data_IF_297537530146
#
_entry.id   IF_297537530146
#
_cell.length_a   1.000
_cell.length_b   1.000
_cell.length_c   1.000
_cell.angle_alpha   90.00
_cell.angle_beta   90.00
_cell.angle_gamma   90.00
#
_symmetry.space_group_name_H-M   'P 1'
#
loop_
_entity.id
_entity.type
_entity.pdbx_description
1 polymer ?
#
# COMPACT_ATOMS: atom_id res chain seq x y z
N UNK A 1 -39.32 -11.09 -18.53
CA UNK A 1 -38.09 -10.66 -18.68
C UNK A 1 -37.66 -9.17 -18.88
N UNK A 2 -37.22 -8.99 -18.32
CA UNK A 2 -36.58 -7.68 -17.91
C UNK A 2 -34.76 -7.68 -17.87
N UNK A 3 -34.40 -6.92 -19.01
CA UNK A 3 -32.79 -7.34 -18.95
C UNK A 3 -32.73 -5.96 -18.30
N UNK A 4 -31.64 -6.53 -16.88
CA UNK A 4 -30.75 -6.03 -16.17
C UNK A 4 -29.99 -4.80 -17.13
N UNK A 5 -30.29 -3.49 -17.66
CA UNK A 5 -29.00 -2.67 -18.51
C UNK A 5 -28.02 -2.47 -17.40
N UNK A 6 -27.02 -3.27 -17.52
CA UNK A 6 -25.61 -3.04 -16.64
C UNK A 6 -25.38 -1.81 -17.02
N UNK A 7 -24.91 -1.07 -16.02
CA UNK A 7 -24.81 0.71 -16.50
C UNK A 7 -23.23 0.65 -17.21
N UNK A 8 -23.24 1.07 -18.58
CA UNK A 8 -21.87 1.55 -19.21
C UNK A 8 -20.73 2.11 -18.36
N UNK A 9 -19.99 1.54 -18.74
CA UNK A 9 -18.62 2.16 -17.91
C UNK A 9 -18.89 3.40 -18.46
N UNK A 10 -18.45 4.47 -17.25
CA UNK A 10 -18.53 5.50 -17.17
C UNK A 10 -16.99 5.96 -17.57
N UNK A 11 -17.05 6.77 -18.77
CA UNK A 11 -15.98 7.27 -19.26
C UNK A 11 -14.36 6.49 -18.74
N UNK A 12 -13.84 6.49 -20.00
CA UNK A 12 -12.49 6.08 -19.49
C UNK A 12 -11.39 7.50 -18.85
N UNK A 13 -11.10 6.66 -17.72
CA UNK A 13 -10.23 7.24 -16.94
C UNK A 13 -9.24 6.47 -16.49
N UNK A 14 -7.75 7.41 -15.87
CA UNK A 14 -6.70 6.74 -16.01
C UNK A 14 -6.27 7.72 -14.36
N UNK A 15 -5.74 6.44 -13.51
CA UNK A 15 -5.38 6.44 -11.94
C UNK A 15 -3.73 6.31 -11.89
N UNK A 16 -2.98 7.76 -11.34
CA UNK A 16 -2.11 7.77 -11.34
C UNK A 16 -1.35 7.73 -9.65
N UNK A 17 -0.98 7.04 -9.18
CA UNK A 17 -0.60 7.25 -7.92
C UNK A 17 1.36 7.56 -8.14
N UNK A 18 1.20 8.43 -7.03
CA UNK A 18 2.74 9.40 -7.26
C UNK A 18 3.14 9.64 -5.76
N UNK A 19 4.45 9.96 -5.67
CA UNK A 19 5.21 10.17 -4.07
C UNK A 19 4.46 11.87 -3.67
N UNK A 20 4.69 11.78 -2.53
CA UNK A 20 3.96 12.95 -1.83
C UNK A 20 4.15 14.28 -2.43
N UNK A 21 3.07 14.89 -2.23
CA UNK A 21 2.79 16.41 -2.97
C UNK A 21 3.89 17.38 -2.33
N UNK A 22 3.72 17.23 -0.33
CA UNK A 22 4.25 18.56 -0.45
C UNK A 22 5.89 17.92 -0.24
N UNK A 23 6.57 17.20 -0.91
CA UNK A 23 7.97 16.94 -0.85
C UNK A 23 8.26 17.91 -2.00
N UNK A 24 7.60 18.73 -2.71
CA UNK A 24 7.77 19.21 -3.89
C UNK A 24 7.44 20.97 -3.88
N UNK A 25 8.59 21.29 -2.95
CA UNK A 25 8.74 22.98 -2.74
C UNK A 25 9.07 23.79 -4.73
N UNK A 26 9.50 23.16 -5.30
CA UNK A 26 10.23 23.83 -6.29
C UNK A 26 9.60 23.23 -7.99
N UNK A 27 8.06 22.71 -8.11
CA UNK A 27 7.24 22.90 -8.87
C UNK A 27 7.53 23.86 -10.07
N UNK A 28 7.54 23.68 -11.40
CA UNK A 28 7.55 25.01 -11.91
C UNK A 28 6.24 25.86 -12.33
N UNK A 29 5.85 26.85 -12.40
CA UNK A 29 4.96 27.55 -12.38
C UNK A 29 3.57 27.07 -13.39
N UNK A 30 4.02 26.34 -14.50
CA UNK A 30 3.12 25.86 -15.55
C UNK A 30 2.15 24.91 -14.48
N UNK A 31 3.14 23.79 -13.98
CA UNK A 31 2.73 22.52 -13.42
C UNK A 31 1.88 22.91 -12.06
N UNK A 32 2.28 24.02 -11.41
CA UNK A 32 1.15 24.43 -10.09
C UNK A 32 0.27 24.75 -10.63
N UNK A 33 -0.33 25.92 -11.50
CA UNK A 33 -1.14 26.26 -12.44
C UNK A 33 -2.01 24.73 -12.60
N UNK A 34 -1.51 24.30 -13.08
CA UNK A 34 -2.16 22.98 -13.92
C UNK A 34 -2.93 22.13 -12.66
N UNK A 35 -2.45 21.55 -11.59
CA UNK A 35 -2.84 21.39 -10.84
C UNK A 35 -3.70 22.08 -9.68
N UNK A 36 -3.54 23.43 -9.75
CA UNK A 36 -4.40 24.29 -8.93
C UNK A 36 -5.40 24.01 -9.82
N UNK A 37 -5.77 24.39 -10.87
CA UNK A 37 -7.55 24.26 -11.83
C UNK A 37 -7.95 23.04 -11.82
N UNK A 38 -7.12 22.03 -11.15
CA UNK A 38 -7.53 20.44 -10.76
C UNK A 38 -8.82 20.42 -9.57
N UNK A 39 -9.55 19.71 -9.48
CA UNK A 39 -10.00 19.54 -7.86
C UNK A 39 -9.30 18.86 -7.08
N UNK A 40 -8.84 19.64 -6.43
CA UNK A 40 -7.74 18.91 -5.24
C UNK A 40 -8.53 19.10 -4.44
N UNK A 41 -8.42 17.87 -3.71
CA UNK A 41 -8.91 17.18 -2.10
C UNK A 41 -8.03 16.66 -1.37
N UNK A 42 -7.77 17.19 -0.10
CA UNK A 42 -7.30 16.14 0.47
C UNK A 42 -7.83 15.84 1.87
N UNK A 43 -7.49 13.91 1.61
CA UNK A 43 -7.73 13.10 2.70
C UNK A 43 -6.90 12.54 3.69
N UNK A 44 -6.92 12.50 4.84
CA UNK A 44 -6.48 12.13 6.04
C UNK A 44 -5.27 10.94 5.19
N UNK A 45 -3.72 10.93 5.09
CA UNK A 45 -2.58 9.96 4.75
C UNK A 45 -3.45 8.30 5.51
N UNK A 46 -4.19 8.44 6.24
CA UNK A 46 -4.27 6.75 7.04
C UNK A 46 -5.15 6.21 6.32
N UNK A 47 -6.16 6.47 5.04
CA UNK A 47 -6.19 6.01 4.31
C UNK A 47 -5.72 4.94 3.34
N UNK A 48 -5.67 3.82 3.62
CA UNK A 48 -4.99 3.01 2.49
C UNK A 48 -4.77 3.14 1.04
N UNK A 49 -3.91 3.23 0.27
CA UNK A 49 -3.47 3.76 -1.20
C UNK A 49 -4.82 3.07 -1.71
N UNK A 50 -4.70 1.16 -1.69
CA UNK A 50 -5.87 0.86 -2.71
C UNK A 50 -6.99 0.72 -2.18
N UNK A 51 -7.60 1.66 -0.79
CA UNK A 51 -8.80 2.05 -0.82
C UNK A 51 -9.54 3.31 -1.69
N UNK A 52 -8.16 4.42 -1.39
CA UNK A 52 -8.60 5.52 -2.42
C UNK A 52 -7.92 5.11 -3.72
N UNK A 53 -8.05 4.23 -4.11
CA UNK A 53 -7.89 3.77 -5.81
C UNK A 53 -9.40 2.93 -5.88
N UNK A 54 -9.60 2.33 -5.12
CA UNK A 54 -11.35 2.05 -5.25
C UNK A 54 -12.57 2.65 -5.13
N UNK A 55 -12.34 3.62 -4.37
CA UNK A 55 -13.23 4.31 -4.25
C UNK A 55 -13.13 5.44 -6.01
N UNK A 56 -12.67 5.45 -6.28
CA UNK A 56 -12.55 5.99 -7.76
C UNK A 56 -13.14 5.19 -9.10
N UNK A 57 -12.98 3.97 -8.59
CA UNK A 57 -12.93 2.31 -9.67
C UNK A 57 -15.03 2.61 -9.68
N UNK A 58 -15.63 3.11 -8.46
CA UNK A 58 -17.15 2.87 -7.69
C UNK A 58 -17.25 1.52 -7.04
N UNK A 59 -16.04 1.07 -6.41
CA UNK A 59 -16.18 -0.28 -5.81
C UNK A 59 -16.70 0.16 -4.04
N UNK A 60 -17.55 -0.81 -3.63
CA UNK A 60 -17.88 0.43 -1.81
C UNK A 60 -17.23 -0.29 -0.92
N UNK A 61 -16.45 -1.99 -1.32
CA UNK A 61 -15.77 -2.49 -0.01
C UNK A 61 -14.70 -1.71 0.50
N UNK A 62 -14.60 -1.42 1.75
CA UNK A 62 -13.63 -1.30 2.33
C UNK A 62 -12.62 -2.82 2.60
N UNK A 63 -11.27 -3.03 2.16
CA UNK A 63 -10.79 -3.79 2.28
C UNK A 63 -10.19 -3.95 3.28
N UNK A 64 -9.68 -4.98 4.41
CA UNK A 64 -8.89 -5.24 5.73
C UNK A 64 -8.46 -6.42 5.52
N UNK A 65 -8.21 -7.45 4.59
CA UNK A 65 -7.54 -8.49 4.29
C UNK A 65 -6.38 -8.61 3.94
N UNK A 66 -5.42 -7.39 3.95
CA UNK A 66 -4.80 -7.01 3.39
C UNK A 66 -3.25 -8.09 3.27
N UNK A 67 -3.01 -9.28 4.65
CA UNK A 67 -2.26 -10.50 4.25
C UNK A 67 -2.61 -11.09 3.85
N UNK A 68 -4.04 -11.38 3.41
CA UNK A 68 -3.90 -12.69 2.15
C UNK A 68 -4.16 -11.98 1.31
N UNK A 69 -4.25 -10.58 0.46
CA UNK A 69 -4.15 -10.11 -0.69
C UNK A 69 -2.85 -9.81 -1.26
N UNK A 70 -1.88 -9.66 -0.10
CA UNK A 70 -0.53 -9.63 -0.23
C UNK A 70 0.31 -11.16 -0.67
N UNK A 71 -0.64 -11.97 0.24
CA UNK A 71 -0.01 -13.42 0.12
C UNK A 71 0.03 -13.45 -1.53
N UNK A 72 -1.37 -13.47 -1.57
CA UNK A 72 -1.80 -13.97 -3.15
C UNK A 72 -1.19 -12.94 -4.47
N UNK A 73 -1.05 -11.81 -4.44
CA UNK A 73 -0.14 -11.13 -5.27
C UNK A 73 0.87 -11.53 -5.34
N UNK A 74 1.84 -12.07 -4.72
CA UNK A 74 3.27 -12.35 -4.14
C UNK A 74 3.22 -13.95 -5.01
N UNK A 75 2.21 -14.43 -4.42
CA UNK A 75 2.92 -15.92 -4.38
C UNK A 75 1.44 -16.58 -5.77
N UNK A 76 0.89 -16.05 -5.84
CA UNK A 76 -0.52 -16.00 -7.27
C UNK A 76 -1.24 -17.28 -6.42
N UNK A 77 -0.98 -17.83 -5.25
CA UNK A 77 -1.46 -19.03 -4.89
C UNK A 77 -2.88 -18.20 -3.95
N UNK A 78 -4.47 -18.94 -4.28
CA UNK A 78 -5.02 -18.23 -2.88
C UNK A 78 -4.88 -18.56 -1.83
N UNK A 79 -4.88 -18.13 -0.97
CA UNK A 79 -4.61 -18.98 0.78
C UNK A 79 -6.09 -19.23 1.31
N UNK A 80 -6.64 -20.97 1.38
CA UNK A 80 -7.28 -21.38 1.90
C UNK A 80 -7.88 -21.17 3.20
N UNK A 81 -6.83 -20.82 3.73
CA UNK A 81 -7.10 -20.27 5.21
C UNK A 81 -6.95 -18.80 5.93
N UNK A 82 -7.25 -18.71 6.79
CA UNK A 82 -7.09 -17.05 7.46
C UNK A 82 -5.39 -17.21 7.33
N UNK A 83 -5.61 -15.93 7.02
CA UNK A 83 -3.72 -14.99 6.82
C UNK A 83 -3.73 -13.59 7.24
N UNK A 84 -1.87 -13.75 7.58
CA UNK A 84 -1.87 -12.28 7.68
C UNK A 84 -0.42 -12.41 7.92
N UNK A 85 0.31 -10.96 7.59
CA UNK A 85 1.07 -10.78 7.14
C UNK A 85 2.18 -10.76 8.66
N UNK A 86 3.50 -11.27 8.96
CA UNK A 86 4.09 -11.17 9.74
C UNK A 86 6.04 -10.64 9.51
N UNK A 87 5.91 -9.32 9.38
CA UNK A 87 6.94 -9.44 8.74
C UNK A 87 8.29 -8.66 9.84
N UNK A 88 9.24 -8.90 9.82
CA UNK A 88 10.42 -8.45 10.45
C UNK A 88 10.39 -7.19 11.17
N UNK A 89 10.61 -6.52 12.34
CA UNK A 89 10.62 -5.43 13.28
C UNK A 89 11.44 -5.40 14.06
N UNK A 90 12.06 -4.32 14.85
CA UNK A 90 12.42 -3.62 15.96
C UNK A 90 11.37 -3.14 16.91
N UNK A 91 11.02 -3.64 17.82
CA UNK A 91 10.18 -2.31 19.32
C UNK A 91 11.24 -2.27 20.01
N UNK A 92 11.14 -1.22 19.98
CA UNK A 92 12.30 -0.23 20.86
C UNK A 92 11.15 0.67 21.94
N UNK A 93 11.94 -0.05 23.12
CA UNK A 93 11.51 0.99 24.46
C UNK A 93 11.90 2.47 24.46
N UNK A 94 10.97 3.59 24.79
CA UNK A 94 11.45 4.47 25.31
C UNK A 94 10.48 4.66 26.64
N UNK A 95 11.01 5.94 27.36
CA UNK A 95 10.62 6.59 28.54
C UNK A 95 8.95 6.41 28.39
N UNK A 96 8.57 6.83 27.89
CA UNK A 96 6.80 6.90 28.09
C UNK A 96 5.81 6.11 27.25
N UNK A 97 6.74 5.28 26.24
CA UNK A 97 6.02 4.58 24.74
C UNK A 97 7.35 3.82 24.30
N UNK A 98 6.58 2.51 23.62
CA UNK A 98 7.28 2.15 22.46
C UNK A 98 7.21 1.73 21.71
N UNK A 99 8.03 1.93 20.41
CA UNK A 99 8.36 2.43 19.01
C UNK A 99 7.97 0.89 18.35
N UNK A 100 7.51 1.02 17.16
CA UNK A 100 7.62 0.03 16.19
C UNK A 100 8.32 0.49 14.80
N UNK A 101 9.54 -0.31 14.60
CA UNK A 101 10.57 0.40 13.31
C UNK A 101 10.61 -0.58 12.53
N UNK A 102 10.27 -0.59 10.97
CA UNK A 102 10.58 -1.69 9.94
C UNK A 102 12.11 -1.67 9.49
N UNK A 103 12.27 -2.80 9.65
CA UNK A 103 13.58 -3.20 8.94
C UNK A 103 13.77 -2.92 7.52
N UNK A 104 14.45 -2.16 7.44
CA UNK A 104 15.08 -2.61 5.65
C UNK A 104 15.15 -3.68 4.87
N UNK A 105 14.75 -3.99 3.92
CA UNK A 105 14.71 -5.40 3.42
C UNK A 105 16.25 -5.59 3.03
N UNK A 106 17.24 -4.27 2.72
CA UNK A 106 18.27 -5.00 2.13
C UNK A 106 18.78 -5.28 3.37
N UNK A 107 18.75 -5.27 4.64
CA UNK A 107 19.77 -5.57 5.69
C UNK A 107 19.53 -7.30 6.06
N UNK A 108 18.49 -7.45 5.53
CA UNK A 108 17.93 -9.01 5.90
C UNK A 108 18.73 -9.60 5.14
N UNK A 109 19.02 -10.57 5.28
CA UNK A 109 19.82 -11.79 4.84
C UNK A 109 18.88 -12.93 4.69
N UNK A 110 18.40 -13.08 3.79
CA UNK A 110 17.02 -14.42 3.41
C UNK A 110 17.00 -15.61 3.89
N UNK A 111 18.60 -16.23 3.97
CA UNK A 111 18.65 -17.42 4.60
C UNK A 111 18.20 -17.66 5.70
N UNK A 112 19.08 -16.61 6.71
CA UNK A 112 18.42 -16.08 8.02
C UNK A 112 17.43 -16.22 8.38
N UNK A 113 16.30 -15.37 7.72
CA UNK A 113 15.22 -15.07 7.74
C UNK A 113 14.45 -16.36 7.52
N UNK A 114 14.97 -17.55 6.80
CA UNK A 114 14.03 -18.75 6.89
C UNK A 114 14.60 -19.55 8.15
N UNK A 115 15.25 -19.53 8.07
CA UNK A 115 16.12 -20.33 9.29
C UNK A 115 15.12 -19.79 11.04
N UNK A 116 15.34 -18.51 10.72
CA UNK A 116 14.33 -17.93 12.06
C UNK A 116 13.10 -18.00 12.31
N UNK A 117 12.50 -18.17 10.82
CA UNK A 117 10.95 -18.84 10.82
C UNK A 117 10.73 -19.60 11.18
N UNK A 118 11.20 -20.57 10.63
CA UNK A 118 11.40 -22.09 10.96
C UNK A 118 11.47 -22.41 12.11
N UNK A 119 12.57 -21.81 12.40
CA UNK A 119 12.55 -22.13 14.62
C UNK A 119 11.66 -21.54 15.24
N UNK A 120 11.17 -19.87 15.04
CA UNK A 120 9.93 -19.80 15.83
C UNK A 120 8.64 -20.84 15.28
N UNK A 121 8.66 -21.22 14.00
CA UNK A 121 7.00 -21.76 13.95
C UNK A 121 7.19 -23.22 14.46
N UNK A 122 8.05 -24.20 14.82
CA UNK A 122 8.16 -25.21 15.63
C UNK A 122 7.25 -24.84 17.26
N UNK A 123 7.84 -23.74 17.77
CA UNK A 123 6.88 -24.02 18.85
C UNK A 123 5.69 -22.83 18.57
N UNK A 124 5.37 -22.07 17.65
CA UNK A 124 3.93 -21.66 17.03
C UNK A 124 3.19 -22.61 17.15
N UNK A 125 3.36 -23.26 16.18
CA UNK A 125 2.68 -24.49 15.26
C UNK A 125 1.97 -25.87 16.47
N UNK A 126 3.10 -25.66 17.61
CA UNK A 126 2.69 -26.35 18.46
C UNK A 126 1.48 -26.22 19.50
N UNK A 127 1.77 -24.66 19.79
CA UNK A 127 1.12 -24.63 21.29
C UNK A 127 -0.08 -23.48 20.67
N UNK A 128 0.01 -22.38 19.28
CA UNK A 128 -1.17 -21.83 19.07
C UNK A 128 -1.80 -22.14 18.06
N UNK A 129 -1.36 -23.56 17.11
CA UNK A 129 -1.96 -23.50 16.26
C UNK A 129 -1.75 -22.91 14.46
N UNK A 130 -0.88 -22.63 14.66
CA UNK A 130 -0.38 -21.32 13.48
C UNK A 130 0.74 -22.04 12.60
N UNK A 131 0.75 -21.46 11.67
CA UNK A 131 1.63 -21.78 10.39
C UNK A 131 2.61 -20.60 10.10
N UNK A 132 3.83 -20.51 10.63
CA UNK A 132 4.87 -19.41 9.83
C UNK A 132 5.52 -19.86 8.59
N UNK A 133 4.97 -18.73 8.04
CA UNK A 133 5.98 -19.03 6.37
C UNK A 133 6.53 -17.45 6.06
N UNK A 134 7.87 -17.90 5.03
CA UNK A 134 8.20 -16.95 4.82
C UNK A 134 9.23 -17.27 3.65
N UNK A 135 9.10 -15.96 2.27
CA UNK A 135 9.88 -16.39 1.53
C UNK A 135 11.29 -15.68 1.61
N UNK A 136 11.77 -15.74 2.42
CA UNK A 136 13.28 -14.89 2.92
C UNK A 136 13.46 -13.56 2.98
N UNK A 137 12.10 -12.92 2.44
CA UNK A 137 12.00 -11.21 2.54
C UNK A 137 10.63 -10.57 3.46
N UNK A 138 9.08 -11.87 2.83
CA UNK A 138 8.12 -11.51 3.49
C UNK A 138 8.06 -12.60 4.76
N UNK A 139 7.08 -12.17 5.16
CA UNK A 139 6.38 -13.70 6.31
C UNK A 139 5.33 -13.12 6.25
N UNK A 140 4.56 -14.56 6.74
CA UNK A 140 2.98 -14.87 6.66
C UNK A 140 2.98 -15.48 7.68
N UNK A 141 1.70 -15.54 8.24
CA UNK A 141 1.32 -16.58 9.91
C UNK A 141 -0.03 -16.66 9.09
N UNK A 142 -0.40 -18.04 8.91
CA UNK A 142 -1.29 -18.97 8.67
C UNK A 142 -2.17 -19.78 9.74
N UNK A 143 -3.53 -19.40 9.88
CA UNK A 143 -4.46 -20.00 10.84
C UNK A 143 -5.72 -21.12 10.63
N UNK A 144 -6.53 -22.00 10.96
CA UNK A 144 -7.86 -22.39 10.70
C UNK A 144 -8.86 -21.28 10.94
N UNK A 145 -8.35 -20.57 12.24
CA UNK A 145 -9.15 -19.45 13.07
C UNK A 145 -8.99 -18.21 13.09
N UNK A 146 -9.27 -17.41 12.93
CA UNK A 146 -9.31 -15.83 13.17
C UNK A 146 -8.14 -15.48 14.20
N UNK A 147 -7.35 -14.75 14.21
CA UNK A 147 -6.25 -14.43 14.89
C UNK A 147 -6.22 -12.91 15.02
N UNK A 148 -6.19 -12.16 16.22
CA UNK A 148 -6.32 -10.71 16.49
C UNK A 148 -4.64 -10.47 15.51
N UNK A 149 -4.59 -9.28 14.96
CA UNK A 149 -4.17 -8.68 14.30
C UNK A 149 -4.16 -7.03 13.89
N UNK A 150 -3.25 -6.21 13.77
CA UNK A 150 -2.83 -5.13 13.74
C UNK A 150 -4.15 -4.30 12.65
N UNK A 151 -4.59 -3.60 12.12
CA UNK A 151 -4.46 -3.04 10.94
C UNK A 151 -3.41 -2.27 10.49
N UNK A 152 -2.54 -2.03 10.44
CA UNK A 152 -1.33 -1.20 10.33
C UNK A 152 -0.34 -1.80 9.65
N UNK A 153 0.29 -1.34 8.80
CA UNK A 153 1.75 -2.35 8.40
C UNK A 153 2.62 -1.27 8.75
N UNK A 154 4.04 -2.18 8.83
CA UNK A 154 4.90 -1.85 9.52
C UNK A 154 5.36 -0.40 8.80
N UNK A 155 5.34 0.18 7.85
CA UNK A 155 5.69 1.50 7.21
C UNK A 155 4.76 2.63 7.72
N UNK A 156 3.21 2.40 8.04
CA UNK A 156 2.18 2.93 7.84
C UNK A 156 2.30 3.35 9.94
N UNK A 157 2.56 2.56 10.61
CA UNK A 157 2.83 2.89 11.85
C UNK A 157 4.11 3.50 12.16
N UNK A 158 5.53 4.35 11.11
CA UNK A 158 6.41 4.67 11.95
C UNK A 158 6.39 6.11 12.54
N UNK A 159 6.76 6.14 14.04
CA UNK A 159 6.40 7.54 14.77
C UNK A 159 4.99 7.52 15.65
N UNK A 160 4.53 5.70 15.59
CA UNK A 160 3.30 5.99 16.40
C UNK A 160 3.48 4.87 17.38
N UNK A 161 3.19 5.46 18.67
CA UNK A 161 2.92 3.91 19.58
C UNK A 161 2.18 3.03 19.49
N UNK A 162 2.98 1.84 19.73
CA UNK A 162 2.28 0.82 19.83
C UNK A 162 0.39 0.72 20.49
N UNK A 163 0.48 1.53 21.30
CA UNK A 163 -0.89 1.37 21.75
C UNK A 163 -1.66 2.46 20.88
N UNK A 164 -1.83 2.63 20.21
CA UNK A 164 -2.63 2.90 18.92
C UNK A 164 -3.01 2.47 17.81
N UNK A 165 -1.84 1.25 17.91
CA UNK A 165 -1.64 0.21 16.49
C UNK A 165 -2.16 -1.34 16.76
N UNK A 166 -2.28 -1.60 18.46
CA UNK A 166 -2.45 -2.93 18.51
C UNK A 166 -4.25 -2.98 18.19
N UNK A 167 -4.22 -4.14 18.36
CA UNK A 167 -5.95 -4.58 18.29
C UNK A 167 -6.65 -4.05 19.43
N UNK A 168 -8.07 -3.34 19.19
CA UNK A 168 -8.68 -2.70 20.43
C UNK A 168 -9.40 -4.04 21.13
N UNK A 169 -9.68 -3.40 22.14
CA UNK A 169 -10.24 -4.11 23.36
C UNK A 169 -9.50 -5.35 24.17
N UNK A 170 -10.79 -6.41 23.67
CA UNK A 170 -9.67 -8.28 24.33
C UNK A 170 -9.02 -8.45 23.39
N UNK A 171 -8.89 -8.45 22.78
CA UNK A 171 -7.68 -8.83 21.17
C UNK A 171 -6.45 -8.15 21.34
N UNK A 172 -6.37 -7.16 22.20
CA UNK A 172 -5.25 -6.55 22.34
C UNK A 172 -4.62 -7.78 22.74
N UNK A 173 -5.31 -7.83 24.44
CA UNK A 173 -4.19 -8.92 24.98
C UNK A 173 -3.62 -9.89 24.47
N UNK A 174 -4.78 -10.88 23.45
CA UNK A 174 -3.69 -12.21 22.76
C UNK A 174 -3.29 -12.07 21.74
N UNK A 175 -2.98 -10.49 21.41
CA UNK A 175 -2.16 -10.38 20.21
C UNK A 175 -0.71 -9.90 21.24
N UNK A 176 -0.63 -9.17 22.26
CA UNK A 176 0.13 -8.62 23.24
C UNK A 176 0.50 -10.12 23.57
N UNK A 177 0.49 -10.80 24.18
CA UNK A 177 0.68 -12.32 24.24
C UNK A 177 1.51 -13.13 23.32
N UNK A 178 0.91 -12.80 21.96
CA UNK A 178 1.78 -13.86 20.68
C UNK A 178 2.76 -12.82 20.59
N UNK A 179 2.46 -11.54 20.35
CA UNK A 179 4.00 -10.96 20.33
C UNK A 179 5.39 -11.04 21.61
N UNK A 180 4.48 -10.72 22.42
CA UNK A 180 5.67 -11.33 23.50
C UNK A 180 6.26 -12.83 23.56
N UNK A 181 6.01 -13.52 22.98
CA UNK A 181 6.39 -15.01 22.77
C UNK A 181 7.36 -15.09 21.93
N UNK A 182 6.70 -14.56 20.59
CA UNK A 182 7.57 -14.37 19.19
C UNK A 182 9.02 -13.47 19.51
N UNK A 183 9.17 -12.71 20.62
CA UNK A 183 10.07 -11.68 20.84
C UNK A 183 10.92 -12.76 21.98
N UNK A 184 10.65 -13.31 22.84
CA UNK A 184 11.27 -14.22 23.69
C UNK A 184 11.97 -14.94 23.00
N UNK A 185 11.15 -16.24 21.88
CA UNK A 185 12.02 -16.76 20.91
C UNK A 185 12.93 -16.22 20.40
N UNK A 186 12.80 -14.72 19.60
CA UNK A 186 13.99 -14.44 19.06
C UNK A 186 14.95 -14.30 19.88
N UNK A 187 14.96 -14.01 21.17
CA UNK A 187 16.06 -13.59 21.94
C UNK A 187 16.70 -14.66 22.30
N UNK A 188 15.67 -15.79 23.20
CA UNK A 188 16.50 -17.56 22.87
C UNK A 188 17.01 -17.67 22.40
N UNK A 189 17.45 -17.77 20.54
CA UNK A 189 17.84 -18.07 19.34
C UNK A 189 18.90 -17.29 19.61
N UNK A 190 20.22 -17.82 20.27
CA UNK A 190 21.42 -17.83 19.99
C UNK A 190 22.22 -17.57 18.22
N UNK A 191 21.09 -17.74 17.46
CA UNK A 191 21.30 -17.67 15.86
C UNK A 191 21.07 -16.59 15.56
N UNK A 192 20.04 -15.76 15.69
CA UNK A 192 19.91 -14.82 15.08
C UNK A 192 20.11 -13.26 16.28
N UNK A 193 20.80 -12.71 15.07
CA UNK A 193 21.63 -10.89 15.34
C UNK A 193 19.95 -10.38 15.84
N UNK A 194 19.53 -10.37 17.18
CA UNK A 194 18.65 -8.85 17.82
C UNK A 194 18.91 -8.35 17.53
N UNK A 195 19.88 -7.31 17.09
CA UNK A 195 20.26 -6.59 16.99
C UNK A 195 19.53 -5.60 16.01
N UNK A 196 19.54 -6.69 14.49
CA UNK A 196 18.93 -6.79 13.39
C UNK A 196 17.52 -6.22 13.52
N UNK A 197 16.80 -7.31 14.37
CA UNK A 197 14.79 -7.47 14.63
C UNK A 197 14.84 -7.79 16.03
N UNK A 198 13.88 -7.96 16.63
CA UNK A 198 13.71 -8.43 17.64
C UNK A 198 12.07 -8.63 17.92
N UNK A 199 11.34 -8.56 16.87
CA UNK A 199 9.84 -9.02 16.62
C UNK A 199 9.54 -9.33 15.19
N UNK A 200 8.11 -9.60 15.33
CA UNK A 200 7.47 -10.03 14.42
C UNK A 200 6.10 -8.94 14.05
N UNK A 201 6.02 -8.69 13.24
CA UNK A 201 4.64 -7.49 13.34
C UNK A 201 3.72 -8.19 12.57
N UNK A 202 2.70 -8.77 13.69
CA UNK A 202 1.78 -8.90 12.65
C UNK A 202 0.26 -8.53 12.47
N UNK A 203 0.38 -8.36 11.00
CA UNK A 203 -0.99 -7.28 10.17
C UNK A 203 -1.70 -7.42 9.30
N UNK A 204 -2.93 -7.10 8.99
CA UNK A 204 -3.74 -7.10 7.85
C UNK A 204 -4.60 -8.71 8.28
N UNK A 205 -4.77 -8.71 8.92
CA UNK A 205 -5.18 -10.03 8.85
C UNK A 205 -6.41 -10.57 8.50
N UNK A 206 -6.84 -11.73 7.48
CA UNK A 206 -8.08 -11.89 7.08
C UNK A 206 -8.10 -13.19 6.43
N UNK A 207 -9.10 -13.52 5.76
CA UNK A 207 -9.65 -14.69 4.64
C UNK A 207 -10.13 -13.93 3.65
N UNK A 208 -9.41 -14.41 2.66
CA UNK A 208 -9.95 -13.71 1.01
C UNK A 208 -10.56 -14.73 0.17
N UNK A 209 -11.92 -13.72 0.74
CA UNK A 209 -13.28 -13.94 0.78
C UNK A 209 -13.42 -14.00 -0.74
N UNK A 210 -14.55 -14.32 -1.71
CA UNK A 210 -15.01 -14.03 -3.04
C UNK A 210 -15.13 -12.32 -2.83
N UNK A 211 -14.08 -11.80 -3.86
CA UNK A 211 -14.84 -10.32 -3.84
C UNK A 211 -15.93 -10.03 -5.30
N UNK A 212 -16.44 -9.15 -5.26
CA UNK A 212 -17.14 -9.08 -6.10
C UNK A 212 -16.39 -8.83 -7.48
N UNK A 213 -16.69 -9.42 -8.21
CA UNK A 213 -15.42 -9.62 -9.77
C UNK A 213 -16.38 -8.34 -10.62
N UNK A 214 -15.83 -7.37 -10.64
CA UNK A 214 -15.68 -6.05 -11.64
C UNK A 214 -14.73 -6.41 -11.99
N UNK A 215 -14.49 -6.61 -13.43
CA UNK A 215 -13.12 -6.40 -14.06
C UNK A 215 -12.70 -4.87 -14.42
N UNK A 216 -11.20 -4.71 -13.59
CA UNK A 216 -10.91 -3.38 -13.76
C UNK A 216 -9.97 -3.16 -14.48
N UNK A 217 -9.28 -1.91 -14.82
CA UNK A 217 -8.66 -1.49 -15.44
C UNK A 217 -7.28 -2.10 -15.50
N UNK A 218 -5.98 -2.14 -16.35
CA UNK A 218 -5.05 -2.79 -16.25
C UNK A 218 -4.64 -1.95 -15.33
N UNK A 219 -3.57 -2.89 -14.04
CA UNK A 219 -2.88 -2.36 -13.23
C UNK A 219 -1.11 -2.70 -13.56
N UNK A 220 -0.55 -1.22 -13.20
CA UNK A 220 0.57 -1.48 -13.62
C UNK A 220 1.32 -0.93 -12.50
N UNK A 221 1.96 -2.14 -11.38
CA UNK A 221 2.47 -2.21 -10.00
C UNK A 221 2.93 -3.06 -9.65
N UNK A 222 4.20 -2.80 -8.57
CA UNK A 222 5.20 -3.75 -8.11
C UNK A 222 3.93 -4.05 -6.40
N UNK A 223 3.39 -3.52 -6.20
CA UNK A 223 2.65 -3.84 -4.61
C UNK A 223 1.97 -4.96 -4.96
N UNK A 224 2.14 -5.80 -4.05
CA UNK A 224 1.85 -7.18 -3.96
C UNK A 224 -0.12 -6.90 -3.71
N UNK A 225 0.01 -6.50 -2.85
CA UNK A 225 -1.55 -5.76 -2.27
C UNK A 225 -2.30 -5.60 -3.39
N UNK A 226 -2.53 -4.02 -4.06
CA UNK A 226 -2.85 -4.18 -5.10
C UNK A 226 -2.81 -5.75 -6.12
N UNK A 227 -1.86 -6.09 -6.27
CA UNK A 227 -1.67 -7.19 -7.54
C UNK A 227 -2.48 -8.30 -6.93
N UNK A 228 -2.79 -8.91 -5.69
CA UNK A 228 -3.56 -9.75 -5.02
C UNK A 228 -5.37 -9.43 -5.50
N UNK A 229 -5.31 -8.10 -4.75
CA UNK A 229 -6.56 -7.23 -5.22
C UNK A 229 -7.25 -7.46 -6.68
N UNK A 230 -6.16 -7.35 -8.02
CA UNK A 230 -6.55 -7.57 -9.08
C UNK A 230 -6.56 -9.02 -10.06
N UNK A 231 -6.08 -9.89 -8.87
CA UNK A 231 -5.41 -11.69 -9.18
C UNK A 231 -7.07 -11.85 -8.65
N UNK A 232 -7.61 -11.37 -7.52
CA UNK A 232 -9.33 -11.88 -7.10
C UNK A 232 -10.14 -11.37 -7.89
N UNK A 233 -9.79 -10.43 -8.45
CA UNK A 233 -10.73 -9.63 -10.05
C UNK A 233 -11.11 -10.08 -10.99
N UNK A 234 -10.23 -11.12 -11.39
CA UNK A 234 -9.71 -11.23 -12.51
C UNK A 234 -9.13 -10.60 -13.63
N UNK A 235 -8.46 -9.86 -13.14
CA UNK A 235 -8.09 -8.48 -14.04
C UNK A 235 -6.10 -8.50 -14.29
N UNK A 236 -6.06 -8.24 -15.55
CA UNK A 236 -4.83 -8.16 -15.70
C UNK A 236 -4.11 -7.00 -14.69
N UNK A 237 -3.07 -7.56 -14.81
CA UNK A 237 -1.40 -6.73 -14.24
C UNK A 237 -0.27 -7.05 -14.73
N UNK A 238 0.50 -5.46 -14.41
CA UNK A 238 1.71 -5.52 -15.48
C UNK A 238 3.18 -5.35 -14.06
N UNK A 239 4.26 -5.49 -14.28
CA UNK A 239 4.77 -4.86 -13.42
C UNK A 239 5.28 -3.63 -13.83
N UNK A 240 4.87 -2.70 -13.00
CA UNK A 240 5.67 -1.23 -12.99
C UNK A 240 6.91 -0.85 -13.16
N UNK A 241 7.70 -0.30 -14.48
CA UNK A 241 8.93 -0.19 -14.62
C UNK A 241 8.74 1.29 -14.56
N UNK A 242 10.37 1.92 -13.67
CA UNK A 242 10.49 3.18 -13.56
C UNK A 242 10.49 4.15 -14.42
N UNK A 243 9.82 3.88 -15.60
CA UNK A 243 9.68 4.78 -16.72
C UNK A 243 8.39 4.96 -17.05
N UNK A 244 7.66 5.52 -16.41
CA UNK A 244 6.44 6.38 -17.24
C UNK A 244 5.99 6.94 -18.31
N UNK A 245 7.23 7.40 -18.49
CA UNK A 245 6.85 8.22 -19.91
C UNK A 245 6.42 6.97 -21.00
N UNK A 246 6.84 6.13 -20.78
CA UNK A 246 7.07 4.54 -21.86
C UNK A 246 5.28 4.11 -21.88
N UNK A 247 5.21 4.32 -19.96
CA UNK A 247 4.09 3.68 -19.99
C UNK A 247 2.79 4.41 -20.54
N UNK A 248 2.86 5.84 -20.28
CA UNK A 248 1.80 7.53 -20.75
C UNK A 248 1.98 7.20 -22.72
N UNK A 249 3.17 6.30 -22.82
CA UNK A 249 2.99 6.51 -24.62
C UNK A 249 2.01 5.06 -25.15
N UNK A 250 1.61 4.46 -24.21
CA UNK A 250 1.01 3.64 -24.46
C UNK A 250 -0.58 3.74 -24.90
N UNK A 251 -0.97 3.68 -25.74
CA UNK A 251 -2.13 4.01 -26.04
C UNK A 251 -3.42 3.67 -25.82
N UNK A 252 -3.80 3.54 -24.78
CA UNK A 252 -4.90 2.68 -23.70
C UNK A 252 -5.54 3.97 -23.22
N UNK A 253 -6.89 3.84 -23.17
CA UNK A 253 -8.03 4.60 -22.77
C UNK A 253 -8.21 4.53 -20.98
N UNK A 254 -7.76 3.26 -20.43
CA UNK A 254 -8.04 3.55 -19.29
C UNK A 254 -7.26 2.51 -18.37
N UNK A 255 -6.24 2.99 -17.55
CA UNK A 255 -5.36 2.35 -16.97
C UNK A 255 -5.22 2.81 -14.91
N UNK A 256 -4.29 2.21 -14.58
CA UNK A 256 -4.05 2.78 -13.32
C UNK A 256 -2.77 2.21 -13.17
N UNK A 257 -1.75 3.65 -12.82
CA UNK A 257 -0.42 3.30 -12.43
C UNK A 257 -0.12 3.55 -10.98
N UNK A 258 1.40 2.23 -10.06
CA UNK A 258 1.42 3.21 -9.00
C UNK A 258 3.04 3.13 -9.25
N UNK A 259 3.43 4.21 -9.42
CA UNK A 259 4.91 5.15 -9.67
C UNK A 259 6.10 4.41 -8.29
N UNK A 260 4.94 4.44 -6.70
CA UNK A 260 6.23 4.60 -5.76
C UNK A 260 5.72 3.41 -5.29
N UNK A 261 6.55 2.50 -4.71
CA UNK A 261 6.15 1.65 -3.31
C UNK A 261 7.08 2.10 -2.49
N UNK A 262 6.38 1.68 -1.12
CA UNK A 262 6.49 2.27 -0.07
C UNK A 262 8.30 1.83 0.98
N UNK A 263 8.75 0.70 -0.77
CA UNK A 263 9.91 0.29 0.10
C UNK A 263 10.71 0.58 -0.98
N UNK A 264 10.70 1.67 -1.68
CA UNK A 264 11.81 1.92 -2.56
C UNK A 264 12.15 3.60 -2.84
N UNK A 265 13.17 3.42 -1.82
CA UNK A 265 14.41 4.85 -1.38
C UNK A 265 14.39 5.37 -2.48
N UNK A 266 14.93 4.79 -3.53
CA UNK A 266 15.07 5.25 -5.07
C UNK A 266 14.13 6.48 -6.02
N UNK A 267 12.62 6.03 -5.46
CA UNK A 267 11.61 6.71 -6.13
C UNK A 267 11.26 8.24 -5.14
N UNK A 268 11.28 7.96 -4.21
CA UNK A 268 10.69 9.36 -3.60
C UNK A 268 11.99 10.42 -3.27
N UNK A 269 12.41 10.44 -4.50
CA UNK A 269 12.98 11.84 -4.79
C UNK A 269 12.04 12.97 -5.60
N UNK A 270 12.39 14.32 -4.51
CA UNK A 270 11.42 15.38 -5.59
C UNK A 270 11.74 15.45 -6.74
N UNK A 271 12.64 15.41 -7.18
CA UNK A 271 12.96 15.45 -8.80
C UNK A 271 12.53 14.21 -9.54
N UNK A 272 12.28 12.99 -9.16
CA UNK A 272 11.40 11.83 -9.48
C UNK A 272 9.70 12.61 -10.09
N UNK A 273 9.19 13.07 -8.52
CA UNK A 273 7.75 13.57 -9.09
C UNK A 273 7.69 14.65 -9.76
N UNK A 274 8.96 15.87 -10.19
CA UNK A 274 8.73 16.57 -11.05
C UNK A 274 8.85 16.43 -12.62
N UNK A 275 9.84 14.89 -12.48
CA UNK A 275 9.71 14.44 -14.29
C UNK A 275 8.23 14.07 -14.20
N UNK A 276 7.36 13.25 -13.19
CA UNK A 276 6.74 12.29 -13.30
C UNK A 276 5.21 13.43 -13.80
N UNK A 277 5.48 14.43 -13.15
CA UNK A 277 4.10 15.58 -13.27
C UNK A 277 4.41 16.17 -14.68
N UNK A 278 5.67 16.15 -14.59
CA UNK A 278 6.11 16.57 -16.74
C UNK A 278 5.77 16.10 -17.66
N UNK A 279 5.59 14.75 -17.19
CA UNK A 279 5.13 13.76 -18.42
C UNK A 279 3.96 13.45 -18.53
N UNK A 280 3.26 13.36 -16.95
CA UNK A 280 1.62 13.24 -17.23
C UNK A 280 0.80 14.45 -18.06
N UNK A 281 1.69 15.90 -17.58
CA UNK A 281 1.16 17.07 -18.03
C UNK A 281 1.02 16.85 -19.39
N UNK A 282 2.30 16.49 -20.15
CA UNK A 282 2.41 16.58 -21.58
C UNK A 282 1.64 15.46 -22.31
N UNK A 283 1.33 14.12 -21.60
CA UNK A 283 0.59 13.02 -21.53
C UNK A 283 -0.62 13.74 -21.95
N UNK A 284 -1.64 14.18 -20.88
CA UNK A 284 -3.08 15.10 -20.72
C UNK A 284 -3.24 16.42 -21.88
N UNK A 285 -1.82 16.19 -22.32
CA UNK A 285 -2.04 17.62 -23.63
C UNK A 285 -2.14 16.95 -24.80
N UNK A 286 -1.54 15.74 -25.33
CA UNK A 286 -1.42 14.81 -26.12
C UNK A 286 -2.73 14.19 -26.48
N UNK A 287 -3.48 12.68 -25.55
CA UNK A 287 -4.07 12.14 -25.45
C UNK A 287 -5.53 12.64 -25.31
N UNK A 288 -5.60 13.81 -24.44
CA UNK A 288 -6.83 14.48 -23.83
C UNK A 288 -7.80 13.12 -23.25
N UNK A 289 -6.96 12.56 -22.20
CA UNK A 289 -7.99 11.99 -21.25
C UNK A 289 -9.07 12.54 -20.89
N UNK A 290 -10.63 12.09 -20.79
CA UNK A 290 -11.59 12.65 -20.41
C UNK A 290 -11.47 13.14 -19.23
N UNK A 291 -10.82 11.83 -18.28
CA UNK A 291 -10.70 12.38 -16.90
C UNK A 291 -9.20 11.37 -16.53
N UNK A 292 -8.62 12.14 -15.73
CA UNK A 292 -7.31 11.88 -15.34
C UNK A 292 -7.15 11.86 -13.55
N UNK A 293 -7.06 11.03 -12.60
CA UNK A 293 -7.01 11.24 -11.28
C UNK A 293 -5.90 10.99 -10.73
N UNK A 294 -4.84 11.89 -9.82
CA UNK A 294 -3.59 11.97 -9.38
C UNK A 294 -3.85 11.38 -8.19
N UNK A 295 -3.23 10.30 -7.07
CA UNK A 295 -3.20 10.17 -5.98
C UNK A 295 -2.10 10.45 -5.52
N UNK A 296 -1.78 11.53 -4.49
CA UNK A 296 -0.53 11.60 -4.13
C UNK A 296 -0.02 10.73 -2.38
N UNK A 297 0.39 10.36 -2.20
CA UNK A 297 0.80 9.31 -0.67
C UNK A 297 0.70 10.87 0.19
N UNK A 298 0.70 11.87 0.52
CA UNK A 298 0.80 12.78 1.73
C UNK A 298 -0.73 13.26 1.83
N UNK A 299 -1.63 12.43 1.14
CA UNK A 299 -3.09 12.32 1.32
C UNK A 299 -3.97 13.32 0.11
N UNK A 300 -3.01 13.88 -0.80
CA UNK A 300 -3.30 14.93 -1.79
C UNK A 300 -3.98 13.85 -2.89
N UNK A 301 -5.45 14.43 -3.70
CA UNK A 301 -5.71 14.00 -4.73
C UNK A 301 -6.01 15.21 -6.02
N UNK A 302 -5.76 15.35 -6.83
CA UNK A 302 -6.47 15.88 -8.09
C UNK A 302 -7.38 15.01 -9.15
N UNK A 303 -8.08 15.22 -9.21
CA UNK A 303 -9.37 15.24 -9.89
C UNK A 303 -8.95 16.04 -11.28
N UNK A 304 -8.55 15.67 -12.35
CA UNK A 304 -8.27 16.69 -13.85
C UNK A 304 -9.68 16.55 -14.47
N UNK A 305 -10.07 17.18 -15.38
CA UNK A 305 -11.07 16.44 -16.61
C UNK A 305 -10.80 17.75 -17.66
N UNK A 306 -11.30 18.09 -18.89
CA UNK A 306 -10.28 18.86 -19.85
C UNK A 306 -11.13 19.96 -19.45
N UNK A 307 -12.43 20.30 -18.87
CA UNK A 307 -12.99 21.91 -18.68
C UNK A 307 -11.93 22.04 -17.38
N UNK A 308 -11.20 21.79 -16.73
CA UNK A 308 -10.75 22.53 -15.72
C UNK A 308 -9.45 23.69 -16.05
N UNK A 309 -9.32 23.23 -17.65
CA UNK A 309 -7.97 24.55 -17.92
C UNK A 309 -8.22 25.56 -18.24
N UNK A 310 -10.11 25.63 -18.21
CA UNK A 310 -10.78 27.34 -17.90
C UNK A 310 -10.87 28.10 -16.93
N UNK A 311 -10.35 27.36 -15.69
CA UNK A 311 -10.56 27.91 -14.53
C UNK A 311 -9.41 28.49 -14.37
N UNK A 312 -9.27 29.52 -14.94
CA UNK A 312 -7.81 30.94 -14.76
C UNK A 312 -8.09 31.36 -13.57
N UNK A 313 -8.53 31.70 -12.98
CA UNK A 313 -8.99 33.06 -11.83
C UNK A 313 -8.52 31.98 -10.47
N UNK A 314 -8.51 30.75 -11.00
CA UNK A 314 -7.49 29.17 -9.57
C UNK A 314 -5.62 30.06 -9.92
N UNK A 315 -5.15 30.71 -8.50
CA UNK A 315 -4.17 31.19 -8.58
C UNK A 315 -3.30 30.15 -7.59
N UNK A 316 -2.14 29.88 -7.86
CA UNK A 316 -0.95 28.68 -7.51
C UNK A 316 -0.51 28.81 -5.98
N UNK A 317 -1.24 30.13 -5.48
CA UNK A 317 -0.71 30.66 -3.62
C UNK A 317 -1.16 29.23 -2.84
N UNK A 318 -1.88 28.64 -3.52
CA UNK A 318 -2.79 27.50 -2.73
C UNK A 318 -1.95 26.11 -2.64
N UNK A 319 -0.80 26.39 -3.47
CA UNK A 319 0.57 25.15 -3.43
C UNK A 319 1.53 25.29 -2.49
N UNK A 320 1.94 26.56 -1.78
CA UNK A 320 2.38 27.42 -0.92
C UNK A 320 1.88 26.87 0.56
N UNK A 321 0.33 26.67 0.75
CA UNK A 321 -0.01 26.73 1.90
C UNK A 321 0.09 25.01 2.47
N UNK A 322 0.20 24.33 1.28
CA UNK A 322 0.31 22.76 1.32
C UNK A 322 1.20 22.64 2.19
N UNK A 323 2.59 23.13 2.67
CA UNK A 323 3.80 22.56 3.12
C UNK A 323 3.91 22.47 4.74
N UNK A 324 2.55 23.39 5.08
CA UNK A 324 1.83 23.99 6.50
C UNK A 324 1.16 23.33 7.36
N UNK A 325 0.59 22.02 6.95
CA UNK A 325 -0.07 21.02 7.20
C UNK A 325 0.34 19.83 7.92
#
# INVERSE_FOLDING_TARGET
>A
MFGLMMPSVKNPFSIIVLPALGDCFDIDLNLQNWLVRSNLTYNKPSQNIINRILYYLDVPEEIYSFGALRYYGETKKKPMNWIASADPVFIQAHLDRMLVKPISQNLIDKNNMVFVYNEINKILAKEYSVDLMTNGITGYIQSKHSIPTSSYSPTEILNLSINQVFPSGGQSKIYGQLINEIQMLIYDSKSIDSNLFNSLWLWGGGYLDSFVTKKLPVLYSNNHILKGYWYASESETKPFHSDLENLLNLDRDCFIAVTADDNDPHISSEKHLRSFLSSIHQYQNKYKPERLILIFRDGWTADISAYHKYRIWRKPDFVKKIGHY
#
